data_IF_436403688848
#
_entry.id   IF_436403688848
#
_cell.length_a   1.000
_cell.length_b   1.000
_cell.length_c   1.000
_cell.angle_alpha   90.00
_cell.angle_beta   90.00
_cell.angle_gamma   90.00
#
_symmetry.space_group_name_H-M   'P 1'
#
loop_
_entity.id
_entity.type
_entity.pdbx_description
1 polymer ?
#
# COMPACT_ATOMS: atom_id res chain seq x y z
N UNK A 1 -1.10 16.16 19.43
CA UNK A 1 -1.16 16.37 18.98
C UNK A 1 -2.10 16.70 18.83
N UNK A 2 -2.58 16.77 18.60
CA UNK A 2 -2.83 16.84 18.76
C UNK A 2 -3.20 17.16 17.21
N UNK A 3 -3.32 17.26 17.39
CA UNK A 3 -3.88 17.04 16.61
C UNK A 3 -3.83 17.09 16.19
N UNK A 4 -3.33 17.03 16.52
CA UNK A 4 -3.19 16.61 15.62
C UNK A 4 -3.37 15.99 15.39
N UNK A 5 -3.18 15.77 15.76
CA UNK A 5 -3.12 14.91 15.70
C UNK A 5 -3.78 14.27 14.79
N UNK A 6 -2.94 14.31 15.18
CA UNK A 6 -3.54 14.72 14.17
C UNK A 6 -3.81 13.40 13.31
N UNK A 7 -4.62 13.43 11.97
CA UNK A 7 -5.21 12.76 11.12
C UNK A 7 -4.02 12.52 10.40
N UNK A 8 -3.87 11.55 9.89
CA UNK A 8 -2.30 10.84 9.19
C UNK A 8 -3.12 11.72 7.01
N UNK A 9 -1.88 11.86 6.67
CA UNK A 9 -2.05 12.47 5.78
C UNK A 9 -2.36 11.17 4.37
N UNK A 10 -2.79 12.20 3.84
CA UNK A 10 -3.33 10.52 2.68
C UNK A 10 -1.57 10.19 2.11
N UNK A 11 -1.18 10.67 1.69
CA UNK A 11 0.34 10.50 1.04
C UNK A 11 0.40 9.14 2.34
N UNK A 12 0.19 9.49 3.60
CA UNK A 12 0.86 8.58 4.85
C UNK A 12 -0.44 7.50 4.50
N UNK A 13 -1.50 6.99 4.41
CA UNK A 13 -2.22 6.52 4.14
C UNK A 13 -2.04 5.30 3.00
N UNK A 14 -1.92 6.26 1.62
CA UNK A 14 -1.08 5.28 0.65
C UNK A 14 0.52 4.44 0.88
N UNK A 15 0.68 4.97 1.86
CA UNK A 15 2.17 4.72 1.91
C UNK A 15 1.64 3.13 3.04
N UNK A 16 1.09 3.28 3.26
CA UNK A 16 0.74 2.45 4.73
C UNK A 16 0.05 1.45 3.66
N UNK A 17 -0.80 1.39 2.85
CA UNK A 17 -1.35 0.47 2.43
C UNK A 17 -0.62 -0.15 1.56
N UNK A 18 -0.02 0.85 0.83
CA UNK A 18 0.88 0.10 0.02
C UNK A 18 2.28 -1.01 0.52
N UNK A 19 2.32 -0.72 1.63
CA UNK A 19 3.56 -1.62 2.23
C UNK A 19 2.74 -2.84 2.71
N UNK A 20 0.96 -2.54 2.74
CA UNK A 20 0.33 -3.69 3.80
C UNK A 20 0.41 -4.35 2.24
N UNK A 21 -0.16 -4.09 1.16
CA UNK A 21 -0.16 -4.98 -0.28
C UNK A 21 0.69 -5.64 -0.55
N UNK A 22 2.34 -5.04 -0.40
CA UNK A 22 3.52 -5.72 -0.90
C UNK A 22 3.52 -6.89 0.40
N UNK A 23 3.55 -6.92 1.27
CA UNK A 23 3.39 -7.70 2.58
C UNK A 23 2.52 -8.92 2.06
N UNK A 24 1.45 -8.71 2.17
CA UNK A 24 0.29 -9.86 1.67
C UNK A 24 0.82 -10.83 0.42
N UNK A 25 1.17 -9.37 -0.58
CA UNK A 25 1.90 -10.24 -1.86
C UNK A 25 2.91 -11.12 -1.59
N UNK A 26 3.42 -10.94 -1.23
CA UNK A 26 5.16 -11.85 -0.18
C UNK A 26 4.82 -12.55 0.25
N UNK A 27 3.65 -12.65 1.24
CA UNK A 27 3.20 -14.03 1.64
C UNK A 27 2.41 -14.53 0.57
N UNK A 28 1.44 -14.32 -0.11
CA UNK A 28 0.70 -14.90 -0.98
C UNK A 28 1.88 -15.74 -2.30
N UNK A 29 2.78 -15.47 -2.35
CA UNK A 29 3.75 -15.87 -3.41
C UNK A 29 3.87 -17.35 -3.10
N UNK A 30 4.08 -17.78 -2.20
CA UNK A 30 4.39 -19.21 -1.61
C UNK A 30 2.97 -20.59 -1.84
N UNK A 31 1.80 -19.85 -1.16
CA UNK A 31 0.27 -19.64 -1.56
C UNK A 31 -0.67 -20.01 -2.69
N UNK A 32 -0.90 -18.56 -3.08
CA UNK A 32 -1.17 -18.33 -3.99
C UNK A 32 -0.53 -17.26 -4.84
N UNK A 33 -0.32 -17.88 -5.64
CA UNK A 33 0.43 -16.84 -7.33
C UNK A 33 -0.57 -16.05 -7.56
N UNK A 34 -1.68 -16.43 -7.56
CA UNK A 34 -2.57 -15.81 -8.86
C UNK A 34 -3.13 -14.14 -7.46
N UNK A 35 -3.24 -14.37 -6.66
CA UNK A 35 -3.77 -13.91 -5.78
C UNK A 35 -2.57 -12.16 -4.57
N UNK A 36 -0.98 -13.64 -5.20
CA UNK A 36 -0.09 -12.49 -4.58
C UNK A 36 0.12 -11.61 -6.27
N UNK A 37 -0.32 -12.01 -7.41
CA UNK A 37 -0.03 -10.87 -8.30
C UNK A 37 -0.93 -10.09 -8.44
N UNK A 38 -2.26 -10.35 -8.05
CA UNK A 38 -2.93 -9.11 -8.19
C UNK A 38 -3.28 -8.30 -6.89
N UNK A 39 -2.42 -8.96 -5.91
CA UNK A 39 -1.82 -7.56 -4.60
C UNK A 39 -0.70 -6.52 -4.92
N UNK A 40 0.24 -7.42 -6.15
CA UNK A 40 1.17 -6.63 -6.44
C UNK A 40 0.95 -5.70 -7.35
N UNK A 41 -0.09 -5.90 -8.26
CA UNK A 41 -0.51 -4.68 -9.08
C UNK A 41 -1.29 -3.68 -8.11
N UNK A 42 -1.77 -3.97 -7.35
CA UNK A 42 -2.54 -3.10 -6.60
C UNK A 42 -1.34 -2.04 -5.98
N UNK A 43 -0.70 -2.80 -5.21
CA UNK A 43 0.48 -1.98 -4.47
C UNK A 43 1.05 -1.25 -5.38
N UNK A 44 1.06 -1.68 -6.74
CA UNK A 44 1.75 -0.88 -7.51
C UNK A 44 1.05 0.49 -7.92
N UNK A 45 -0.48 -0.01 -8.28
CA UNK A 45 -1.79 0.99 -8.55
C UNK A 45 -1.20 2.45 -7.24
N UNK A 46 -1.09 2.02 -6.00
CA UNK A 46 -1.23 2.38 -5.09
C UNK A 46 0.29 3.74 -5.19
N UNK A 47 1.39 2.64 -5.61
CA UNK A 47 2.50 3.43 -5.87
C UNK A 47 2.99 4.75 -6.77
N UNK A 48 1.64 4.32 -7.83
CA UNK A 48 1.61 5.75 -8.57
C UNK A 48 0.82 6.52 -8.20
N UNK A 49 0.06 6.59 -7.36
CA UNK A 49 -0.83 7.28 -6.81
C UNK A 49 0.04 8.38 -5.56
N UNK A 50 1.09 7.70 -5.09
CA UNK A 50 1.70 8.24 -3.86
C UNK A 50 2.71 9.45 -4.74
N UNK A 51 3.19 8.75 -5.83
CA UNK A 51 3.95 9.38 -6.59
C UNK A 51 3.50 11.19 -7.19
N UNK A 52 1.84 10.77 -7.59
CA UNK A 52 1.04 12.17 -7.82
C UNK A 52 1.34 12.73 -6.69
N UNK A 53 0.91 12.52 -5.19
CA UNK A 53 1.08 13.04 -4.68
C UNK A 53 2.24 14.05 -4.57
N UNK A 54 3.27 13.77 -4.52
CA UNK A 54 4.98 14.49 -4.30
C UNK A 54 4.98 15.58 -5.41
#
# INVERSE_FOLDING_TARGET
>A
MFGLFKKKSEKDKLQGQYEKLLKEAHTLSTTNRKMSDHKAYEANEVLKQLEKLD
#
